data_IF_671213327515
#
_entry.id   IF_671213327515
#
_cell.length_a   1.000
_cell.length_b   1.000
_cell.length_c   1.000
_cell.angle_alpha   90.00
_cell.angle_beta   90.00
_cell.angle_gamma   90.00
#
_symmetry.space_group_name_H-M   'P 1'
#
loop_
_entity.id
_entity.type
_entity.pdbx_description
1 polymer ?
#
# COMPACT_ATOMS: atom_id res chain seq x y z
N UNK A 1 -12.94 18.07 -36.23
CA UNK A 1 -12.02 17.21 -35.43
C UNK A 1 -12.77 17.27 -34.05
N UNK A 2 -13.02 16.20 -33.76
CA UNK A 2 -13.54 15.37 -32.68
C UNK A 2 -12.97 15.02 -31.67
N UNK A 3 -12.57 15.81 -30.58
CA UNK A 3 -11.19 14.94 -29.74
C UNK A 3 -11.99 13.77 -28.97
N UNK A 4 -12.24 12.54 -29.26
CA UNK A 4 -12.92 12.03 -28.82
C UNK A 4 -11.69 10.96 -27.64
N UNK A 5 -11.64 12.11 -26.21
CA UNK A 5 -11.27 11.45 -25.64
C UNK A 5 -11.62 10.36 -24.94
N UNK A 6 -11.16 9.02 -25.37
CA UNK A 6 -11.68 7.58 -24.35
C UNK A 6 -11.35 8.14 -23.01
N UNK A 7 -12.29 8.32 -22.47
CA UNK A 7 -12.57 7.61 -21.37
C UNK A 7 -12.23 6.37 -20.77
N UNK A 8 -10.98 6.41 -19.92
CA UNK A 8 -10.32 5.28 -19.30
C UNK A 8 -11.77 4.56 -18.76
N UNK A 9 -12.57 3.16 -18.69
CA UNK A 9 -12.65 2.84 -17.58
C UNK A 9 -12.74 2.91 -16.19
N UNK A 10 -14.01 3.15 -15.11
CA UNK A 10 -12.83 2.79 -13.91
C UNK A 10 -12.21 1.55 -13.12
N UNK A 11 -10.87 1.40 -12.99
CA UNK A 11 -10.12 0.81 -12.97
C UNK A 11 -9.90 0.11 -13.96
N UNK A 12 -9.63 0.28 -15.41
CA UNK A 12 -8.91 0.13 -16.23
C UNK A 12 -7.26 -0.04 -15.79
N UNK A 13 -6.42 -0.91 -16.23
CA UNK A 13 -4.86 -0.81 -15.59
C UNK A 13 -4.46 -0.35 -16.76
N UNK A 14 -3.82 1.10 -16.01
CA UNK A 14 -2.81 1.47 -17.43
C UNK A 14 -2.04 0.63 -17.83
N UNK A 15 -1.85 0.84 -19.07
CA UNK A 15 -1.09 0.29 -20.65
C UNK A 15 0.21 -0.63 -19.99
N UNK A 16 -0.22 -1.75 -19.95
CA UNK A 16 0.91 -2.79 -19.51
C UNK A 16 0.95 -3.62 -18.31
N UNK A 17 -0.29 -3.20 -17.42
CA UNK A 17 -0.09 -3.85 -16.32
C UNK A 17 -1.21 -5.35 -16.14
N UNK A 18 -0.16 -5.74 -15.44
CA UNK A 18 -1.49 -7.63 -14.84
C UNK A 18 -2.69 -6.83 -14.17
N UNK A 19 -3.99 -7.57 -14.56
CA UNK A 19 -5.14 -7.33 -13.81
C UNK A 19 -5.24 -7.60 -12.39
N UNK A 20 -5.82 -6.57 -11.32
CA UNK A 20 -5.51 -6.46 -10.00
C UNK A 20 -6.92 -6.85 -9.62
N UNK A 21 -7.31 -7.73 -8.55
CA UNK A 21 -8.69 -8.21 -7.78
C UNK A 21 -8.91 -6.66 -7.42
N UNK A 22 -10.30 -6.53 -7.63
CA UNK A 22 -10.82 -5.09 -6.41
C UNK A 22 -10.89 -5.64 -5.01
N UNK A 23 -10.75 -7.04 -4.75
CA UNK A 23 -10.66 -7.79 -3.38
C UNK A 23 -9.46 -7.35 -2.60
N UNK A 24 -8.48 -6.87 -3.24
CA UNK A 24 -7.58 -6.66 -2.51
C UNK A 24 -7.35 -4.77 -2.27
N UNK A 25 -7.34 -4.56 -0.85
CA UNK A 25 -7.45 -3.42 -0.13
C UNK A 25 -5.70 -2.58 0.36
N UNK A 26 -5.10 -3.36 -0.61
CA UNK A 26 -3.41 -3.30 0.23
C UNK A 26 -2.81 -1.99 -1.27
N UNK A 27 -2.69 -1.02 -1.51
CA UNK A 27 -2.23 0.02 -2.57
C UNK A 27 -0.74 -0.47 -2.64
N UNK A 28 0.23 -0.95 -2.00
CA UNK A 28 1.30 -1.99 -2.16
C UNK A 28 1.38 -2.99 -3.04
N UNK A 29 0.69 -3.83 -2.26
CA UNK A 29 0.19 -5.33 -3.00
C UNK A 29 -0.08 -5.05 -4.35
N UNK A 30 -1.34 -3.82 -4.48
CA UNK A 30 -1.79 -4.03 -5.97
C UNK A 30 -0.47 -3.36 -7.03
N UNK A 31 0.42 -2.40 -6.53
CA UNK A 31 1.00 -2.24 -7.26
C UNK A 31 2.40 -3.61 -7.62
N UNK A 32 2.40 -4.24 -6.38
CA UNK A 32 3.03 -5.63 -6.61
C UNK A 32 2.79 -6.82 -7.86
N UNK A 33 1.55 -6.73 -7.97
CA UNK A 33 0.67 -7.12 -8.94
C UNK A 33 0.82 -6.78 -9.98
N UNK A 34 0.09 -5.43 -10.03
CA UNK A 34 -0.17 -4.75 -11.35
C UNK A 34 1.41 -4.83 -11.98
N UNK A 35 2.28 -4.90 -11.46
CA UNK A 35 3.82 -4.29 -12.14
C UNK A 35 4.50 -6.06 -12.38
N UNK A 36 3.89 -7.34 -11.72
CA UNK A 36 4.13 -8.71 -12.20
C UNK A 36 5.34 -9.21 -11.17
N UNK A 37 5.55 -8.59 -9.94
CA UNK A 37 6.60 -8.83 -8.97
C UNK A 37 6.01 -10.24 -7.93
N UNK A 38 4.46 -10.35 -8.35
CA UNK A 38 3.86 -11.57 -7.54
C UNK A 38 2.40 -11.90 -7.99
N UNK A 39 2.13 -12.92 -8.10
CA UNK A 39 0.77 -13.11 -8.38
C UNK A 39 -0.47 -12.71 -7.68
N UNK A 40 -2.00 -12.61 -8.42
CA UNK A 40 -2.67 -11.27 -8.39
C UNK A 40 -3.91 -12.58 -7.28
N UNK A 41 -3.33 -14.17 -6.87
CA UNK A 41 -4.30 -14.26 -6.61
C UNK A 41 -3.21 -15.37 -5.16
N UNK A 42 -2.81 -16.47 -5.68
CA UNK A 42 -1.95 -17.04 -4.26
C UNK A 42 -0.82 -17.06 -4.50
N UNK A 43 -0.06 -15.97 -3.34
CA UNK A 43 1.38 -15.58 -3.00
C UNK A 43 1.94 -16.69 -1.84
N UNK A 44 3.14 -17.33 -1.97
CA UNK A 44 3.52 -17.75 -0.65
C UNK A 44 4.20 -16.74 0.15
N UNK A 45 4.00 -17.10 1.60
CA UNK A 45 4.45 -16.11 2.39
C UNK A 45 5.60 -15.41 2.03
N UNK A 46 6.82 -16.71 2.01
CA UNK A 46 8.42 -16.57 2.21
C UNK A 46 8.42 -15.39 1.18
N UNK A 47 7.87 -15.44 -0.29
CA UNK A 47 7.65 -14.42 -1.40
C UNK A 47 7.07 -12.76 -1.18
N UNK A 48 6.41 -12.96 -0.05
CA UNK A 48 5.80 -11.82 0.23
C UNK A 48 6.34 -10.84 1.32
N UNK A 49 6.96 -12.09 2.26
CA UNK A 49 8.10 -11.63 3.10
C UNK A 49 9.54 -11.12 2.98
N UNK A 50 9.87 -11.43 2.09
CA UNK A 50 10.94 -11.32 1.27
C UNK A 50 10.83 -9.95 0.16
N UNK A 51 9.96 -9.84 -0.64
CA UNK A 51 9.66 -8.35 -1.30
C UNK A 51 9.79 -7.77 -0.26
N UNK A 52 8.44 -7.53 0.67
CA UNK A 52 8.46 -6.36 1.64
C UNK A 52 9.75 -6.32 2.32
N UNK A 53 11.02 -7.41 2.64
CA UNK A 53 12.13 -7.05 3.23
C UNK A 53 13.08 -6.28 1.89
N UNK A 54 12.61 -6.54 0.46
CA UNK A 54 13.64 -5.63 0.05
C UNK A 54 13.21 -4.45 0.18
N UNK A 55 12.19 -4.19 -0.38
CA UNK A 55 11.03 -2.72 0.04
C UNK A 55 11.63 -2.11 0.77
N UNK A 56 12.28 -2.25 1.89
CA UNK A 56 12.50 -1.20 3.08
C UNK A 56 13.75 -0.66 2.68
N UNK A 57 14.57 -1.46 2.15
CA UNK A 57 15.99 -0.61 1.75
C UNK A 57 16.63 -1.42 3.13
N UNK A 58 16.09 -1.48 4.31
CA UNK A 58 16.85 -2.38 5.38
C UNK A 58 17.96 -3.81 5.13
N UNK A 59 19.02 -3.80 5.55
CA UNK A 59 19.81 -5.48 5.38
C UNK A 59 20.17 -5.73 6.98
N UNK A 60 20.87 -6.77 7.04
CA UNK A 60 20.62 -7.47 8.48
C UNK A 60 19.65 -8.07 9.33
N UNK A 61 20.10 -7.51 10.37
CA UNK A 61 18.88 -8.17 11.67
C UNK A 61 18.19 -7.15 11.49
N UNK A 62 17.42 -5.74 11.07
CA UNK A 62 16.21 -5.47 11.10
C UNK A 62 15.78 -5.73 9.44
N UNK A 63 16.36 -6.37 8.37
CA UNK A 63 15.39 -6.46 7.55
C UNK A 63 15.03 -8.22 7.88
N UNK A 64 15.39 -8.79 8.84
CA UNK A 64 14.95 -10.71 9.32
C UNK A 64 14.03 -9.71 10.47
N UNK A 65 13.65 -8.97 11.24
CA UNK A 65 12.50 -8.21 11.54
C UNK A 65 11.50 -8.17 10.75
N UNK A 66 11.35 -7.39 9.64
CA UNK A 66 10.75 -6.59 8.87
C UNK A 66 9.78 -7.90 7.97
N UNK A 67 10.95 -8.71 7.50
CA UNK A 67 10.44 -10.16 6.87
C UNK A 67 9.63 -10.97 8.55
N UNK A 68 10.15 -11.10 9.02
CA UNK A 68 9.39 -11.61 10.17
C UNK A 68 7.74 -10.74 10.44
N UNK A 69 7.82 -9.69 10.52
CA UNK A 69 6.62 -9.05 10.89
C UNK A 69 5.31 -8.65 9.70
N UNK A 70 6.38 -8.66 8.56
CA UNK A 70 5.17 -9.01 7.22
C UNK A 70 4.89 -10.57 7.12
N UNK A 71 5.61 -11.46 7.22
CA UNK A 71 4.97 -12.58 7.62
C UNK A 71 3.84 -12.88 8.46
N UNK A 72 4.10 -12.44 9.84
CA UNK A 72 2.42 -12.73 10.26
C UNK A 72 1.97 -12.19 10.04
N UNK A 73 1.31 -10.85 9.44
CA UNK A 73 0.43 -10.55 9.01
C UNK A 73 -0.29 -10.87 7.89
N UNK A 74 1.03 -11.48 7.09
CA UNK A 74 0.18 -11.74 5.84
C UNK A 74 -0.78 -13.92 6.09
N UNK A 75 -0.35 -14.19 7.56
CA UNK A 75 -0.74 -15.17 8.11
C UNK A 75 -2.42 -15.22 8.38
N UNK A 76 -2.45 -13.70 9.01
CA UNK A 76 -3.88 -14.01 9.21
C UNK A 76 -4.68 -12.97 8.58
N UNK A 77 -4.19 -12.71 7.07
CA UNK A 77 -4.63 -11.27 5.98
C UNK A 77 -6.11 -11.96 5.77
N UNK A 78 -6.11 -13.35 5.08
CA UNK A 78 -7.24 -14.34 4.94
C UNK A 78 -8.21 -14.91 5.77
N UNK A 79 -8.08 -14.58 7.31
CA UNK A 79 -9.12 -15.23 8.39
C UNK A 79 -8.34 -15.57 9.61
N UNK A 80 -8.56 -15.19 10.79
CA UNK A 80 -8.19 -15.43 12.02
C UNK A 80 -8.94 -17.29 12.57
N UNK A 81 -9.53 -18.00 11.80
CA UNK A 81 -9.85 -19.01 12.31
C UNK A 81 -8.79 -20.08 12.25
N UNK A 82 -9.06 -21.18 12.40
CA UNK A 82 -7.43 -22.42 12.39
C UNK A 82 -7.13 -22.59 11.00
N UNK A 83 -8.54 -23.13 10.70
CA UNK A 83 -8.53 -23.87 9.41
C UNK A 83 -7.65 -22.81 8.37
N UNK A 84 -8.00 -21.43 8.47
CA UNK A 84 -7.64 -20.33 7.20
C UNK A 84 -5.96 -20.02 7.62
N UNK A 85 -6.16 -20.21 8.70
CA UNK A 85 -4.38 -19.63 9.41
C UNK A 85 -3.16 -20.81 9.17
N UNK A 86 -4.02 -21.76 9.29
CA UNK A 86 -3.15 -23.13 8.49
C UNK A 86 -2.94 -23.20 6.89
N UNK A 87 -4.35 -23.19 5.97
CA UNK A 87 -3.84 -22.95 4.96
C UNK A 87 -3.41 -21.63 4.53
N UNK A 88 -3.22 -20.46 5.06
CA UNK A 88 -2.49 -19.59 4.80
C UNK A 88 -0.92 -19.63 5.20
N UNK A 89 -0.56 -20.45 6.33
CA UNK A 89 0.94 -20.60 7.03
C UNK A 89 1.50 -21.35 5.91
N UNK A 90 0.27 -22.40 5.37
CA UNK A 90 1.29 -23.77 4.31
C UNK A 90 1.03 -23.23 3.16
N UNK A 91 -0.16 -22.84 2.40
CA UNK A 91 -0.52 -22.52 1.24
C UNK A 91 0.38 -20.95 0.71
N UNK A 92 0.23 -20.23 1.34
CA UNK A 92 0.36 -18.77 0.95
C UNK A 92 -0.63 -17.70 1.22
N UNK A 93 -0.98 -16.27 1.48
CA UNK A 93 -1.98 -15.59 1.04
C UNK A 93 -2.62 -15.40 -0.01
N UNK A 94 -3.80 -15.41 -0.21
CA UNK A 94 -4.78 -15.04 -1.01
C UNK A 94 -5.39 -13.54 -1.39
N UNK A 95 -4.94 -12.81 -2.57
CA UNK A 95 -4.25 -11.30 -2.19
C UNK A 95 -5.96 -10.62 -2.87
N UNK A 96 -6.81 -11.70 -3.59
CA UNK A 96 -7.86 -11.19 -4.02
C UNK A 96 -9.12 -11.79 -3.72
N UNK A 97 -8.67 -12.59 -2.22
CA UNK A 97 -9.48 -12.59 -0.79
C UNK A 97 -9.74 -11.70 0.34
N UNK A 98 -8.65 -10.65 0.29
CA UNK A 98 -8.34 -9.75 0.93
C UNK A 98 -9.59 -8.83 2.06
N UNK A 99 -10.42 -8.61 0.80
CA UNK A 99 -11.29 -8.22 1.48
C UNK A 99 -12.50 -8.64 2.50
N UNK A 100 -13.57 -8.42 3.25
CA UNK A 100 -13.94 -8.81 4.67
C UNK A 100 -13.15 -9.40 5.28
N UNK A 101 -11.75 -9.31 5.43
CA UNK A 101 -10.49 -10.08 5.68
C UNK A 101 -10.32 -9.17 7.00
N UNK A 102 -9.61 -9.57 8.26
CA UNK A 102 -9.09 -8.96 9.36
C UNK A 102 -8.59 -8.03 9.60
N UNK A 103 -7.85 -7.55 7.94
CA UNK A 103 -7.30 -6.18 7.83
C UNK A 103 -8.16 -5.64 6.89
N UNK A 104 -9.35 -5.14 6.62
CA UNK A 104 -10.01 -4.83 5.88
C UNK A 104 -10.75 -3.51 6.68
N UNK A 105 -10.42 -2.41 5.79
CA UNK A 105 -11.34 -1.18 6.51
C UNK A 105 -12.73 -1.08 5.94
N UNK A 106 -12.81 -1.56 4.77
CA UNK A 106 -14.06 -1.51 4.28
C UNK A 106 -14.00 0.52 3.57
N UNK A 107 -12.50 0.12 2.68
CA UNK A 107 -12.86 1.68 2.41
C UNK A 107 -12.77 2.87 3.51
N UNK A 108 -12.51 2.47 4.93
CA UNK A 108 -12.58 3.62 5.97
C UNK A 108 -10.93 3.94 6.34
N UNK A 109 -10.99 5.03 7.15
CA UNK A 109 -9.50 5.58 7.46
C UNK A 109 -9.63 6.55 5.94
N UNK A 110 -8.54 6.21 5.20
CA UNK A 110 -7.72 7.33 4.23
C UNK A 110 -9.09 7.81 3.07
N UNK A 111 -9.78 6.68 2.70
CA UNK A 111 -10.73 6.53 1.83
C UNK A 111 -10.25 7.06 0.40
N UNK A 112 -8.66 6.69 0.27
CA UNK A 112 -8.37 6.94 -1.41
C UNK A 112 -8.62 5.82 -2.00
N UNK A 113 -9.30 4.60 -1.27
CA UNK A 113 -8.87 3.25 -2.48
C UNK A 113 -11.04 2.97 -0.98
N UNK A 114 -11.77 3.03 -2.03
CA UNK A 114 -12.76 2.64 -1.51
C UNK A 114 -13.21 0.96 -1.30
N UNK A 115 -14.56 0.17 -1.32
CA UNK A 115 -14.73 -0.61 -0.76
C UNK A 115 -15.01 -1.36 -2.02
N UNK A 116 -15.33 -0.92 -3.10
CA UNK A 116 -15.48 -1.34 -4.33
C UNK A 116 -13.72 -1.02 -5.05
N UNK A 117 -12.95 -0.58 -4.45
CA UNK A 117 -11.90 -0.58 -5.20
C UNK A 117 -11.57 0.60 -6.10
N UNK A 118 -12.55 1.61 -6.02
CA UNK A 118 -12.01 2.91 -6.76
C UNK A 118 -11.08 4.03 -6.63
N UNK A 119 -10.36 4.43 -6.78
CA UNK A 119 -9.42 5.47 -6.35
C UNK A 119 -10.34 6.87 -6.27
N UNK A 120 -10.54 7.34 -4.95
CA UNK A 120 -10.95 8.91 -4.87
C UNK A 120 -10.01 9.70 -5.19
N UNK A 121 -9.16 10.49 -6.08
CA UNK A 121 -8.25 11.76 -6.10
C UNK A 121 -8.47 12.70 -5.39
N UNK A 122 -9.60 13.02 -4.66
CA UNK A 122 -9.69 14.20 -3.87
C UNK A 122 -9.77 13.61 -2.53
N UNK A 123 -9.13 13.11 -2.01
CA UNK A 123 -8.86 12.15 -1.27
C UNK A 123 -7.03 12.32 -1.34
N UNK A 124 -6.45 12.07 -2.24
CA UNK A 124 -5.27 12.34 -2.22
C UNK A 124 -4.91 14.22 -2.17
N UNK A 125 -5.93 14.96 -2.99
CA UNK A 125 -5.35 16.12 -2.78
C UNK A 125 -5.84 16.79 -1.43
N UNK A 126 -7.06 15.65 -0.64
CA UNK A 126 -7.33 16.05 1.02
C UNK A 126 -6.08 15.84 2.18
N UNK A 127 -5.08 14.91 1.16
CA UNK A 127 -4.33 14.21 2.13
C UNK A 127 -2.96 15.19 1.58
N UNK A 128 -3.16 15.80 0.39
CA UNK A 128 -2.17 16.69 0.76
C UNK A 128 -2.06 18.22 1.08
N UNK A 129 -3.34 18.51 1.64
CA UNK A 129 -3.51 19.54 2.57
C UNK A 129 -2.92 19.38 3.72
N UNK A 130 -2.24 17.99 4.21
CA UNK A 130 -1.61 18.28 5.74
C UNK A 130 -0.25 17.83 5.55
N UNK A 131 0.21 18.51 4.01
CA UNK A 131 1.95 18.30 3.90
C UNK A 131 2.50 19.48 4.32
N UNK A 132 2.98 19.29 4.24
CA UNK A 132 4.60 20.30 4.00
C UNK A 132 5.51 20.34 3.14
N UNK A 133 6.29 20.98 2.47
CA UNK A 133 7.44 21.36 2.04
C UNK A 133 8.39 20.30 2.88
N UNK A 134 9.32 19.74 1.74
CA UNK A 134 10.08 18.35 2.43
C UNK A 134 11.01 18.63 1.80
N UNK A 135 12.45 18.76 2.43
CA UNK A 135 14.03 18.44 1.22
C UNK A 135 13.90 17.26 0.57
N UNK A 136 13.81 17.03 -0.64
CA UNK A 136 14.19 15.74 -1.38
C UNK A 136 15.90 15.27 -1.00
N UNK A 137 15.94 14.40 -0.73
CA UNK A 137 17.35 13.90 -0.80
C UNK A 137 17.93 13.53 -2.35
N UNK A 138 17.48 13.60 -2.87
CA UNK A 138 17.77 13.62 -4.31
C UNK A 138 18.27 15.47 -4.61
N UNK A 139 17.99 16.39 -4.38
CA UNK A 139 17.93 17.67 -4.41
C UNK A 139 16.21 18.31 -4.75
N UNK A 140 16.26 19.29 -4.30
CA UNK A 140 15.03 20.19 -4.20
C UNK A 140 13.93 19.95 -3.04
N UNK A 141 12.81 20.57 -3.08
CA UNK A 141 11.84 20.81 -2.77
C UNK A 141 10.31 20.36 -2.97
N UNK A 142 9.72 19.05 -2.50
CA UNK A 142 8.71 18.75 -2.53
C UNK A 142 7.50 18.69 -1.34
N UNK A 143 5.96 18.68 -1.73
CA UNK A 143 5.06 18.29 -0.71
C UNK A 143 5.22 16.79 0.03
N UNK A 144 5.16 16.81 1.44
CA UNK A 144 5.41 15.42 1.26
C UNK A 144 4.62 15.53 3.05
N UNK A 145 4.77 14.08 3.67
CA UNK A 145 3.93 14.02 5.08
C UNK A 145 5.17 13.44 6.00
N UNK A 146 5.70 13.76 6.94
CA UNK A 146 6.46 13.34 7.86
C UNK A 146 5.50 12.45 8.92
N UNK A 147 5.87 11.44 9.50
CA UNK A 147 4.86 10.63 11.16
C UNK A 147 4.45 11.78 11.84
N UNK A 148 4.59 13.10 11.92
CA UNK A 148 3.36 14.02 12.57
C UNK A 148 2.47 13.94 11.80
N UNK A 149 2.29 14.85 10.51
CA UNK A 149 1.91 14.71 9.75
C UNK A 149 0.52 13.89 9.21
N UNK A 150 1.47 12.83 9.27
CA UNK A 150 0.55 11.48 8.82
C UNK A 150 -0.20 10.94 10.55
N UNK A 151 0.27 11.58 11.07
CA UNK A 151 -0.68 11.50 13.21
C UNK A 151 -1.90 12.13 12.90
N UNK A 152 -1.03 13.66 12.24
CA UNK A 152 -2.85 14.65 12.28
C UNK A 152 -3.41 14.30 11.18
N UNK A 153 -2.79 13.49 10.09
CA UNK A 153 -4.10 12.88 9.06
C UNK A 153 -4.67 11.87 9.33
N UNK A 154 -4.19 11.21 9.98
CA UNK A 154 -5.60 9.97 10.42
C UNK A 154 -6.30 10.45 11.41
N UNK A 155 -5.85 11.02 12.07
CA UNK A 155 -6.58 11.58 13.52
C UNK A 155 -7.69 12.38 13.02
N UNK A 156 -7.73 13.31 12.03
CA UNK A 156 -8.78 14.02 11.34
C UNK A 156 -9.51 13.24 10.57
N UNK A 157 -9.10 11.40 10.06
CA UNK A 157 -9.86 10.56 9.32
C UNK A 157 -10.44 10.05 10.02
N UNK A 158 -10.10 9.80 11.63
CA UNK A 158 -10.89 9.08 12.56
C UNK A 158 -11.94 10.01 13.02
N UNK A 159 -11.60 11.49 12.77
CA UNK A 159 -12.90 11.73 13.55
C UNK A 159 -14.04 12.17 12.35
N UNK A 160 -13.55 12.29 11.23
CA UNK A 160 -14.32 12.39 10.39
C UNK A 160 -15.02 10.73 10.09
N UNK A 161 -14.73 9.50 10.46
CA UNK A 161 -15.47 8.36 10.52
C UNK A 161 -16.28 8.45 11.76
N UNK A 162 -16.23 9.27 12.91
CA UNK A 162 -16.84 9.26 13.56
C UNK A 162 -17.90 7.78 14.02
N UNK A 163 -18.78 7.74 14.37
CA UNK A 163 -19.82 6.33 14.85
C UNK A 163 -19.32 5.21 13.87
N UNK A 164 -18.78 5.65 12.27
CA UNK A 164 -18.70 5.19 11.49
C UNK A 164 -17.11 4.23 12.03
N UNK A 165 -16.39 4.81 12.73
CA UNK A 165 -14.87 4.35 12.90
C UNK A 165 -15.04 3.18 13.71
N UNK A 166 -14.94 2.05 13.31
CA UNK A 166 -14.68 0.79 14.20
C UNK A 166 -13.60 0.86 15.22
N UNK A 167 -13.80 0.34 15.88
CA UNK A 167 -12.83 0.31 17.19
C UNK A 167 -11.37 -0.16 16.69
N UNK A 168 -11.20 -0.65 15.84
CA UNK A 168 -9.55 -1.38 15.49
C UNK A 168 -9.50 -0.84 14.39
N UNK A 169 -9.66 0.60 13.56
CA UNK A 169 -9.27 1.09 12.85
C UNK A 169 -8.03 1.86 13.18
N UNK A 170 -8.01 2.60 14.26
CA UNK A 170 -6.60 3.59 15.02
C UNK A 170 -5.74 2.19 14.76
N UNK A 171 -5.81 0.84 15.54
CA UNK A 171 -5.16 -0.12 15.21
C UNK A 171 -4.67 -0.40 13.74
N UNK A 172 -5.49 -0.14 12.75
CA UNK A 172 -4.64 -0.61 11.59
C UNK A 172 -4.27 0.47 10.88
N UNK A 173 -4.37 1.42 11.02
CA UNK A 173 -4.02 2.86 10.77
C UNK A 173 -2.59 3.40 11.05
N UNK A 174 -1.93 2.71 12.12
CA UNK A 174 -1.03 2.76 12.56
C UNK A 174 -0.36 1.71 12.44
N UNK A 175 -0.99 0.60 11.54
CA UNK A 175 -0.11 -0.44 10.59
C UNK A 175 0.24 -0.17 9.82
N UNK A 176 -0.70 0.52 8.91
CA UNK A 176 -0.28 1.11 7.52
C UNK A 176 0.41 2.26 7.24
N UNK A 177 -0.08 3.42 8.02
CA UNK A 177 0.86 4.51 7.51
C UNK A 177 2.34 4.73 7.29
N UNK A 178 2.39 4.08 8.79
CA UNK A 178 3.66 4.28 9.45
C UNK A 178 4.62 2.65 8.32
N UNK A 179 4.20 1.98 8.57
CA UNK A 179 4.92 0.93 7.36
C UNK A 179 4.87 1.53 5.88
N UNK A 180 3.76 2.42 5.59
CA UNK A 180 3.94 3.15 4.40
C UNK A 180 5.04 3.82 4.00
N UNK A 181 4.94 4.73 4.94
CA UNK A 181 6.41 5.74 5.48
C UNK A 181 7.91 5.11 5.35
N UNK A 182 7.70 3.86 5.96
CA UNK A 182 9.19 3.19 6.03
C UNK A 182 9.25 2.10 4.98
N UNK A 183 8.48 2.24 3.99
CA UNK A 183 8.86 1.65 2.60
C UNK A 183 9.19 2.71 2.03
N UNK A 184 8.52 3.74 1.49
CA UNK A 184 8.31 4.81 0.45
C UNK A 184 8.89 5.85 0.79
N UNK A 185 9.01 5.91 2.48
CA UNK A 185 9.73 7.15 2.47
C UNK A 185 11.01 7.89 2.78
N UNK A 186 10.96 8.67 1.75
CA UNK A 186 12.39 9.59 1.44
C UNK A 186 13.22 10.00 2.79
N UNK A 187 14.47 10.16 2.99
CA UNK A 187 15.21 10.68 4.14
C UNK A 187 15.15 9.69 5.01
N UNK A 188 15.73 10.39 6.32
CA UNK A 188 15.66 9.64 7.33
C UNK A 188 15.53 10.07 8.84
N UNK A 189 15.25 9.62 9.34
CA UNK A 189 14.90 9.88 10.87
C UNK A 189 13.99 10.32 10.90
N UNK A 190 13.40 11.43 11.63
CA UNK A 190 12.33 12.64 12.08
C UNK A 190 12.21 13.21 10.83
N UNK A 191 13.05 13.51 9.86
CA UNK A 191 12.91 14.15 8.68
C UNK A 191 12.08 13.43 6.98
N UNK A 192 12.13 11.81 7.53
CA UNK A 192 11.35 10.70 6.76
C UNK A 192 9.85 11.28 6.22
N UNK A 193 9.54 10.97 4.98
CA UNK A 193 8.42 11.68 4.57
C UNK A 193 8.18 10.72 3.53
N UNK A 194 6.85 10.76 3.29
CA UNK A 194 6.12 10.13 2.47
C UNK A 194 5.81 11.31 1.00
N UNK A 195 6.53 11.37 0.02
CA UNK A 195 6.14 12.34 -1.38
C UNK A 195 4.26 12.14 -1.70
N UNK A 196 3.93 13.19 -1.58
CA UNK A 196 2.25 13.23 -2.04
C UNK A 196 2.06 12.25 -3.89
N UNK A 197 3.17 13.05 -4.44
CA UNK A 197 3.71 12.28 -6.01
C UNK A 197 3.88 11.13 -5.58
N UNK A 198 4.05 10.78 -4.97
CA UNK A 198 4.18 8.91 -5.21
C UNK A 198 3.51 8.64 -4.51
N UNK A 199 2.50 8.69 -3.43
CA UNK A 199 1.46 8.47 -2.97
C UNK A 199 0.57 8.38 -4.13
N UNK A 200 0.25 9.36 -5.16
CA UNK A 200 -0.47 9.51 -5.95
C UNK A 200 -0.43 8.53 -7.15
N UNK A 201 0.94 8.50 -7.48
CA UNK A 201 1.70 6.91 -8.45
C UNK A 201 1.63 5.95 -8.12
N UNK A 202 1.13 5.37 -6.56
CA UNK A 202 1.20 4.18 -5.85
C UNK A 202 -0.42 3.53 -5.78
N UNK A 203 -1.43 4.91 -5.54
CA UNK A 203 -2.67 4.53 -5.71
C UNK A 203 -3.49 4.52 -7.11
N UNK A 204 -2.92 5.78 -8.12
CA UNK A 204 -3.91 6.20 -9.36
C UNK A 204 -3.07 4.71 -10.44
N UNK A 205 -1.86 5.12 -10.43
CA UNK A 205 -1.00 4.45 -11.65
C UNK A 205 -0.40 2.96 -11.14
N UNK A 206 -0.60 2.44 -9.70
CA UNK A 206 -0.29 1.18 -9.57
C UNK A 206 1.02 1.23 -9.72
N UNK A 207 2.08 2.34 -9.24
CA UNK A 207 3.40 1.59 -9.84
C UNK A 207 3.97 2.10 -8.63
N UNK A 208 5.50 1.57 -8.26
CA UNK A 208 6.05 1.84 -7.16
C UNK A 208 7.00 2.47 -7.55
N UNK A 209 7.64 3.73 -6.95
CA UNK A 209 8.86 4.50 -7.24
C UNK A 209 10.07 3.61 -7.60
N UNK A 210 11.27 4.32 -8.58
CA UNK A 210 12.07 3.29 -9.24
C UNK A 210 13.42 3.09 -8.00
N UNK A 211 13.20 3.78 -7.29
CA UNK A 211 14.17 3.50 -6.02
C UNK A 211 13.96 2.46 -5.30
N UNK A 212 12.74 1.73 -5.17
CA UNK A 212 11.94 0.79 -4.36
C UNK A 212 12.03 -0.76 -5.26
N UNK A 213 11.74 -0.13 -6.50
CA UNK A 213 11.55 -1.48 -7.83
C UNK A 213 13.26 -1.62 -8.12
N UNK A 214 13.89 -0.82 -7.95
CA UNK A 214 15.82 -1.36 -7.47
C UNK A 214 15.77 -1.79 -7.03
N UNK A 215 15.26 -2.39 -5.61
CA UNK A 215 15.64 -3.37 -4.66
C UNK A 215 14.99 -4.76 -5.07
N UNK A 216 14.13 -4.89 -5.23
CA UNK A 216 12.64 -5.39 -5.75
C UNK A 216 14.06 -6.76 -6.70
N UNK A 217 13.57 -8.14 -6.60
CA UNK A 217 13.67 -9.07 -7.64
C UNK A 217 12.85 -8.87 -8.92
N UNK A 218 13.76 -8.91 -10.21
CA UNK A 218 13.09 -8.26 -11.51
C UNK A 218 11.40 -9.23 -11.82
N UNK A 219 10.67 -8.32 -12.27
CA UNK A 219 9.63 -9.07 -12.03
C UNK A 219 9.55 -10.70 -12.77
N UNK A 220 8.48 -11.41 -12.76
CA UNK A 220 8.33 -12.86 -13.55
C UNK A 220 8.07 -12.10 -14.70
N UNK A 221 8.62 -12.88 -16.10
CA UNK A 221 8.69 -12.98 -17.41
C UNK A 221 6.82 -12.75 -17.22
N UNK A 222 6.71 -11.47 -18.33
CA UNK A 222 4.87 -11.66 -18.74
C UNK A 222 5.08 -12.92 -19.39
N UNK A 223 4.26 -13.64 -19.23
CA UNK A 223 3.70 -15.13 -19.83
C UNK A 223 2.48 -14.35 -20.73
#
# INVERSE_FOLDING_TARGET
MSDQRIATAPGAAPAGQLPVSPNNPCPFLRALVANGYVSGHLVPLSQLSEIIGFATGEMGSEQKKVRRKAWMVAVIANGLGPLRVFKSATSGAVLDELRNGPLDKHGGGSRILDAEARVHEEQIDRLASFGKDCKDPSGGIELGLTAKEIDTFMAANIKRDGDAARWYYPILMKGEWPVLLKILGKGEGEARYLSIAEVRTLFVERRLPERITSRLPKPAAKI
#
